data_IF_744094566435
#
_entry.id   IF_744094566435
#
_cell.length_a   1.000
_cell.length_b   1.000
_cell.length_c   1.000
_cell.angle_alpha   90.00
_cell.angle_beta   90.00
_cell.angle_gamma   90.00
#
_symmetry.space_group_name_H-M   'P 1'
#
loop_
_entity.id
_entity.type
_entity.pdbx_description
1 polymer ?
#
# COMPACT_ATOMS: atom_id res chain seq x y z
N UNK A 1 10.02 5.93 9.32
CA UNK A 1 10.10 7.91 9.86
C UNK A 1 8.59 7.95 11.01
N UNK A 2 8.56 8.61 10.83
CA UNK A 2 7.19 9.20 12.19
C UNK A 2 6.11 8.95 11.54
N UNK A 3 5.66 9.06 10.26
CA UNK A 3 4.19 8.57 10.05
C UNK A 3 3.73 7.21 10.46
N UNK A 4 2.72 6.99 10.71
CA UNK A 4 1.53 5.53 11.52
C UNK A 4 1.27 5.20 10.42
N UNK A 5 0.45 5.81 9.95
CA UNK A 5 -0.66 5.77 8.85
C UNK A 5 -0.52 6.32 7.87
N UNK A 6 -0.73 5.77 6.58
CA UNK A 6 -0.86 6.78 4.89
C UNK A 6 -2.21 6.43 4.39
N UNK A 7 -2.76 7.16 4.35
CA UNK A 7 -4.50 7.08 3.83
C UNK A 7 -3.87 7.36 1.82
N UNK A 8 -4.63 6.60 1.29
CA UNK A 8 -4.20 7.21 0.17
C UNK A 8 -5.41 6.40 -0.93
N UNK A 9 -5.77 7.46 -2.29
CA UNK A 9 -6.70 7.03 -3.29
C UNK A 9 -5.61 7.17 -4.55
N UNK A 10 -5.41 6.04 -5.01
CA UNK A 10 -5.15 5.57 -6.24
C UNK A 10 -5.81 5.29 -7.45
N UNK A 11 -6.82 5.77 -7.65
CA UNK A 11 -8.21 5.44 -8.60
C UNK A 11 -7.39 6.35 -10.08
N UNK A 12 -7.55 7.26 -9.40
CA UNK A 12 -7.15 8.45 -10.55
C UNK A 12 -5.51 8.23 -11.28
N UNK A 13 -4.84 7.48 -10.86
CA UNK A 13 -3.34 7.45 -11.04
C UNK A 13 -3.45 6.35 -12.02
N UNK A 14 -3.43 6.19 -13.88
CA UNK A 14 -2.88 5.52 -14.66
C UNK A 14 -1.48 5.22 -14.53
N UNK A 15 -1.02 5.60 -13.51
CA UNK A 15 0.77 4.59 -12.81
C UNK A 15 0.37 3.53 -12.89
N UNK A 16 1.20 3.06 -14.56
CA UNK A 16 1.40 1.60 -14.60
C UNK A 16 2.48 1.39 -13.42
N UNK A 17 3.22 0.04 -13.87
CA UNK A 17 3.82 -0.90 -12.11
C UNK A 17 5.15 0.48 -11.30
N UNK A 18 5.33 1.39 -12.23
CA UNK A 18 6.72 2.19 -12.05
C UNK A 18 6.07 2.63 -10.71
N UNK A 19 4.98 3.33 -10.81
CA UNK A 19 4.25 4.49 -9.91
C UNK A 19 3.87 3.55 -8.61
N UNK A 20 3.60 2.46 -8.54
CA UNK A 20 3.23 1.51 -7.24
C UNK A 20 4.77 1.35 -6.79
N UNK A 21 5.72 0.87 -7.14
CA UNK A 21 6.84 0.69 -6.87
C UNK A 21 7.50 1.98 -6.09
N UNK A 22 7.13 3.25 -7.19
CA UNK A 22 7.87 4.43 -6.35
C UNK A 22 7.10 4.63 -4.75
N UNK A 23 6.19 4.45 -4.66
CA UNK A 23 5.05 5.06 -3.46
C UNK A 23 5.36 4.11 -2.22
N UNK A 24 5.27 2.80 -2.92
CA UNK A 24 5.44 1.45 -1.86
C UNK A 24 7.39 1.63 -1.60
N UNK A 25 8.23 2.31 -2.05
CA UNK A 25 9.57 2.69 -1.64
C UNK A 25 9.31 3.95 -0.67
N UNK A 26 8.53 4.99 -1.28
CA UNK A 26 8.49 5.99 -0.69
C UNK A 26 7.83 5.69 0.78
N UNK A 27 6.45 4.99 0.86
CA UNK A 27 5.95 4.46 2.07
C UNK A 27 6.82 4.24 2.94
N UNK A 28 7.74 2.82 2.33
CA UNK A 28 8.68 2.39 3.11
C UNK A 28 9.32 3.07 4.14
N UNK A 29 9.96 4.33 3.27
CA UNK A 29 10.97 5.26 3.96
C UNK A 29 10.38 5.91 5.21
N UNK A 30 9.07 6.76 4.64
CA UNK A 30 8.45 7.19 5.81
C UNK A 30 8.06 6.65 7.23
N UNK A 31 7.25 5.00 6.81
CA UNK A 31 6.35 5.15 7.38
C UNK A 31 7.63 4.41 8.79
N UNK A 32 6.57 4.63 9.86
CA UNK A 32 7.24 3.64 11.09
C UNK A 32 7.25 2.62 11.15
N UNK A 33 7.91 1.63 12.15
CA UNK A 33 8.23 0.32 12.21
C UNK A 33 6.80 -0.47 12.24
N UNK A 34 5.66 0.09 13.06
CA UNK A 34 4.55 -0.58 12.67
C UNK A 34 3.52 0.11 12.26
N UNK A 35 4.06 0.98 11.13
CA UNK A 35 3.24 1.78 10.47
C UNK A 35 2.47 0.78 8.84
N UNK A 36 1.24 1.43 9.05
CA UNK A 36 0.38 0.81 7.47
C UNK A 36 0.40 1.85 6.69
N UNK A 37 -0.29 1.27 5.40
CA UNK A 37 -0.52 2.16 4.46
C UNK A 37 -2.20 1.52 3.86
N UNK A 38 -3.39 2.61 3.98
CA UNK A 38 -4.43 2.08 3.23
C UNK A 38 -4.54 2.39 1.68
N UNK A 39 -5.19 1.70 0.56
CA UNK A 39 -4.87 1.48 -0.07
C UNK A 39 -6.32 1.83 -0.82
N UNK A 40 -7.16 2.69 -1.27
CA UNK A 40 -8.38 2.62 -2.29
C UNK A 40 -7.50 2.79 -3.89
N UNK A 41 -8.10 1.22 -4.23
CA UNK A 41 -7.66 1.09 -5.97
C UNK A 41 -8.49 -0.19 -6.48
N UNK A 42 -8.74 0.13 -7.82
CA UNK A 42 -9.19 -0.64 -8.63
C UNK A 42 -8.51 -2.51 -8.43
N UNK A 43 -6.89 -1.88 -9.13
CA UNK A 43 -6.34 -2.93 -9.38
C UNK A 43 -4.91 -3.11 -8.56
N UNK A 44 -4.62 -3.78 -7.45
CA UNK A 44 -3.43 -3.98 -6.48
C UNK A 44 -2.08 -4.91 -7.43
N UNK A 45 -1.64 -3.81 -7.93
CA UNK A 45 -0.15 -4.97 -8.19
C UNK A 45 0.76 -5.24 -7.24
N UNK A 46 2.06 -5.99 -7.32
CA UNK A 46 2.67 -6.35 -6.69
C UNK A 46 2.83 -5.64 -5.45
N UNK A 47 2.96 -5.75 -4.09
CA UNK A 47 3.15 -5.01 -3.24
C UNK A 47 4.54 -4.45 -2.47
N UNK A 48 5.30 -4.92 -3.36
CA UNK A 48 6.69 -4.55 -3.30
C UNK A 48 7.25 -4.73 -1.71
N UNK A 49 7.35 -5.93 -1.30
CA UNK A 49 7.26 -6.33 0.20
C UNK A 49 6.41 -5.30 1.18
N UNK A 50 5.75 -5.38 1.07
CA UNK A 50 3.94 -4.94 2.18
C UNK A 50 3.49 -6.27 2.10
N UNK A 51 2.99 -6.52 3.52
CA UNK A 51 1.91 -7.24 3.22
C UNK A 51 0.56 -6.97 3.41
N UNK A 52 -0.54 -7.85 2.53
CA UNK A 52 -1.59 -7.49 2.72
C UNK A 52 -2.32 -8.12 4.31
N UNK A 53 -2.61 -7.24 4.93
CA UNK A 53 -3.04 -7.39 6.11
C UNK A 53 -4.52 -7.69 6.21
N UNK A 54 -5.67 -6.60 5.54
CA UNK A 54 -6.94 -6.58 5.36
C UNK A 54 -6.97 -6.02 3.80
N UNK A 55 -8.23 -7.08 2.81
CA UNK A 55 -8.83 -6.54 1.71
C UNK A 55 -10.30 -6.40 1.71
N UNK A 56 -10.78 -5.44 1.72
CA UNK A 56 -12.43 -5.05 1.61
C UNK A 56 -12.45 -4.48 0.15
N UNK A 57 -13.85 -5.14 -0.18
CA UNK A 57 -14.29 -4.85 -1.51
C UNK A 57 -15.55 -3.65 -1.32
N UNK A 58 -15.64 -2.88 -2.00
CA UNK A 58 -17.02 -1.91 -1.58
C UNK A 58 -17.88 -2.13 -2.21
N UNK A 59 -18.96 -1.75 -1.54
CA UNK A 59 -20.90 -1.98 -1.83
C UNK A 59 -20.96 -1.32 -3.25
N UNK A 60 -22.13 -1.91 -3.66
CA UNK A 60 -23.22 -1.42 -5.20
C UNK A 60 -22.94 0.28 -5.34
N UNK A 61 -22.20 0.77 -6.00
CA UNK A 61 -21.95 1.58 -6.34
C UNK A 61 -20.17 1.92 -6.97
N UNK A 62 -19.55 1.34 -6.31
CA UNK A 62 -18.00 1.02 -6.51
C UNK A 62 -17.48 -0.04 -6.83
N UNK A 63 -18.50 -0.86 -8.06
CA UNK A 63 -17.83 -1.81 -8.67
C UNK A 63 -16.54 -2.14 -9.00
N UNK A 64 -15.41 -3.20 -8.35
CA UNK A 64 -14.38 -3.40 -8.72
C UNK A 64 -13.35 -2.44 -7.63
N UNK A 65 -13.53 -1.69 -6.88
CA UNK A 65 -12.76 -0.90 -5.93
C UNK A 65 -12.79 -1.46 -4.62
N UNK A 66 -11.59 -1.32 -4.14
CA UNK A 66 -11.12 -2.32 -3.06
C UNK A 66 -10.12 -1.00 -2.21
N UNK A 67 -11.08 -1.36 -0.86
CA UNK A 67 -9.76 -0.63 0.36
C UNK A 67 -8.49 -1.94 1.08
N UNK A 68 -7.14 -1.56 0.54
CA UNK A 68 -6.90 -2.74 1.16
C UNK A 68 -5.40 -2.22 2.25
N UNK A 69 -5.64 -2.94 3.13
CA UNK A 69 -4.25 -2.34 4.47
C UNK A 69 -3.16 -2.98 4.49
N UNK A 70 -2.01 -2.51 3.90
CA UNK A 70 -0.54 -3.63 4.09
C UNK A 70 0.24 -2.44 4.95
N UNK A 71 1.04 -3.59 5.26
CA UNK A 71 1.89 -3.82 6.60
C UNK A 71 3.31 -3.64 5.91
N UNK A 72 4.58 -2.91 6.46
CA UNK A 72 5.69 -3.76 6.16
C UNK A 72 5.24 -4.71 6.65
N UNK A 73 6.48 -5.69 5.63
CA UNK A 73 6.22 -7.23 5.08
C UNK A 73 7.67 -7.27 5.79
N UNK A 74 7.36 -7.96 7.02
CA UNK A 74 8.66 -8.10 8.24
C UNK A 74 9.83 -9.33 7.79
N UNK A 75 10.64 -8.51 6.99
CA UNK A 75 12.26 -9.13 6.90
C UNK A 75 12.63 -7.78 5.74
N UNK A 76 13.34 -6.69 6.88
CA UNK A 76 14.60 -5.88 6.54
C UNK A 76 15.62 -6.66 6.70
N UNK A 77 16.08 -7.55 5.41
CA UNK A 77 17.77 -7.97 5.66
C UNK A 77 18.45 -6.95 6.56
N UNK A 78 18.20 -7.92 7.70
CA UNK A 78 19.87 -7.74 8.47
C UNK A 78 20.65 -8.38 7.57
N UNK A 79 21.34 -7.08 6.80
CA UNK A 79 22.92 -7.20 6.48
C UNK A 79 23.65 -6.71 7.86
N UNK A 80 23.85 -7.54 8.22
CA UNK A 80 25.29 -7.47 9.28
C UNK A 80 26.02 -7.80 7.91
#
# INVERSE_FOLDING_TARGET
>A
GSIDIIITDVRQLSGGLGFYRQLFYQADYVLSKRGCIALLTENLPETAGFKIESKCGLASGHAGLTLTILKRGGKRREKE
#
